data_IF_528391519200
#
_entry.id   IF_528391519200
#
_cell.length_a   1.000
_cell.length_b   1.000
_cell.length_c   1.000
_cell.angle_alpha   90.00
_cell.angle_beta   90.00
_cell.angle_gamma   90.00
#
_symmetry.space_group_name_H-M   'P 1'
#
loop_
_entity.id
_entity.type
_entity.pdbx_description
1 polymer ?
#
# COMPACT_ATOMS: atom_id res chain seq x y z
N UNK A 1 -15.38 -6.36 2.94
CA UNK A 1 -14.32 -7.35 2.77
C UNK A 1 -13.39 -7.62 4.05
N UNK A 2 -12.47 -8.20 4.20
CA UNK A 2 -11.94 -8.37 5.70
C UNK A 2 -10.44 -8.00 4.78
N UNK A 3 -9.60 -7.91 5.96
CA UNK A 3 -8.24 -7.67 6.17
C UNK A 3 -7.58 -8.29 7.27
N UNK A 4 -6.45 -9.24 6.80
CA UNK A 4 -5.46 -9.73 7.92
C UNK A 4 -4.37 -8.80 8.76
N UNK A 5 -4.98 -7.80 9.35
CA UNK A 5 -3.83 -7.02 10.27
C UNK A 5 -2.25 -8.45 10.78
N UNK A 6 -1.75 -8.05 11.10
CA UNK A 6 -0.85 -8.69 11.49
C UNK A 6 -0.62 -8.53 13.42
N UNK A 7 -1.04 -7.63 13.20
CA UNK A 7 -0.82 -6.72 14.76
C UNK A 7 -2.42 -7.09 15.42
N UNK A 8 -3.89 -6.78 14.75
CA UNK A 8 -5.14 -6.77 15.19
C UNK A 8 -5.90 -8.36 14.86
N UNK A 9 -4.98 -9.29 14.04
CA UNK A 9 -5.82 -10.43 13.25
C UNK A 9 -7.03 -9.72 12.03
N UNK A 10 -8.05 -10.34 11.99
CA UNK A 10 -9.24 -10.05 10.68
C UNK A 10 -9.92 -9.00 11.24
N UNK A 11 -9.74 -8.24 10.26
CA UNK A 11 -10.41 -6.62 10.49
C UNK A 11 -11.44 -6.56 9.41
N UNK A 12 -12.49 -5.63 9.57
CA UNK A 12 -13.78 -4.99 8.17
C UNK A 12 -12.18 -4.55 7.61
N UNK A 13 -12.59 -4.27 6.27
CA UNK A 13 -11.57 -3.12 5.79
C UNK A 13 -11.85 -1.61 5.97
N UNK A 14 -13.55 -1.51 6.19
CA UNK A 14 -13.63 -0.14 7.01
C UNK A 14 -13.15 0.31 7.72
N UNK A 15 -11.96 -0.16 8.22
CA UNK A 15 -11.33 0.32 9.52
C UNK A 15 -9.57 0.88 8.61
N UNK A 16 -9.46 -0.03 7.45
CA UNK A 16 -8.64 1.28 6.51
C UNK A 16 -8.64 1.85 5.51
N UNK A 17 -8.06 2.78 5.24
CA UNK A 17 -7.61 3.29 4.07
C UNK A 17 -6.74 2.85 3.47
N UNK A 18 -7.50 2.82 1.72
CA UNK A 18 -6.32 2.45 0.84
C UNK A 18 -5.56 3.36 -0.09
N UNK A 19 -4.37 2.89 -0.04
CA UNK A 19 -3.51 4.06 -0.25
C UNK A 19 -3.18 3.86 -1.81
N UNK A 20 -3.57 2.66 -2.54
CA UNK A 20 -2.74 2.34 -3.80
C UNK A 20 -1.79 0.92 -3.71
N UNK A 21 -0.85 0.77 -4.80
CA UNK A 21 0.40 -0.13 -5.06
C UNK A 21 0.93 -0.30 -3.65
N UNK A 22 1.61 -0.91 -3.25
CA UNK A 22 2.73 -1.87 -2.31
C UNK A 22 3.98 -1.16 -2.49
N UNK A 23 4.35 -0.81 -3.90
CA UNK A 23 4.77 0.19 -4.75
C UNK A 23 5.45 1.63 -4.12
N UNK A 24 4.68 1.84 -3.21
CA UNK A 24 4.67 3.36 -2.56
C UNK A 24 5.95 2.84 -0.96
N UNK A 25 5.78 2.00 -0.34
CA UNK A 25 6.81 1.40 0.36
C UNK A 25 8.37 2.42 -0.30
N UNK A 26 8.71 2.20 -1.55
CA UNK A 26 9.68 1.68 -2.06
C UNK A 26 10.44 3.25 -2.42
N UNK A 27 9.98 4.52 -1.70
CA UNK A 27 10.41 5.47 -1.93
C UNK A 27 11.77 5.65 -2.78
N UNK A 28 12.27 6.24 -4.14
CA UNK A 28 13.69 6.40 -4.28
C UNK A 28 14.07 7.61 -3.40
N UNK A 29 15.34 7.37 -3.25
CA UNK A 29 16.58 8.13 -2.28
C UNK A 29 16.69 9.63 -2.87
N UNK A 30 16.83 10.43 -2.40
CA UNK A 30 16.52 12.01 -2.40
C UNK A 30 17.37 12.13 -3.70
N UNK A 31 18.53 11.62 -4.08
CA UNK A 31 19.43 12.27 -5.27
C UNK A 31 19.27 11.13 -6.74
N UNK A 32 18.06 10.15 -6.57
CA UNK A 32 17.80 9.33 -7.69
C UNK A 32 17.32 10.19 -8.98
N UNK A 33 16.94 11.25 -9.26
CA UNK A 33 17.52 12.12 -10.13
C UNK A 33 15.72 12.33 -10.16
N UNK A 34 15.19 12.76 -11.81
CA UNK A 34 13.83 12.98 -11.51
C UNK A 34 13.01 12.00 -12.49
N UNK A 35 13.93 11.02 -13.56
CA UNK A 35 12.96 9.90 -13.92
C UNK A 35 12.37 9.05 -12.52
N UNK A 36 13.39 8.72 -11.93
CA UNK A 36 13.09 7.38 -10.40
C UNK A 36 11.95 7.97 -9.61
N UNK A 37 11.67 9.57 -9.71
CA UNK A 37 10.86 10.20 -8.93
C UNK A 37 9.41 10.29 -9.79
N UNK A 38 9.23 10.13 -11.08
CA UNK A 38 8.38 10.34 -11.85
C UNK A 38 7.75 9.14 -11.77
N UNK A 39 8.46 7.76 -11.90
CA UNK A 39 8.46 6.61 -12.18
C UNK A 39 7.20 6.09 -10.42
N UNK A 40 8.17 6.52 -9.79
CA UNK A 40 7.91 6.50 -8.05
C UNK A 40 6.13 7.33 -7.53
N UNK A 41 6.13 8.29 -8.55
CA UNK A 41 4.95 9.39 -8.26
C UNK A 41 3.59 9.25 -9.28
N UNK A 42 4.16 8.76 -10.06
CA UNK A 42 2.99 8.67 -11.52
C UNK A 42 2.31 7.29 -11.95
N UNK A 43 3.47 6.39 -11.66
CA UNK A 43 3.29 5.35 -12.74
C UNK A 43 3.03 4.44 -11.55
N UNK A 44 1.79 3.36 -11.91
CA UNK A 44 1.24 2.20 -10.85
C UNK A 44 1.24 1.24 -12.15
N UNK A 45 1.16 0.03 -11.54
CA UNK A 45 0.91 -1.18 -12.55
C UNK A 45 -0.67 -1.64 -11.91
N UNK A 46 -1.34 -1.72 -13.28
CA UNK A 46 -2.93 -1.92 -12.74
C UNK A 46 -3.39 -3.43 -13.19
N UNK A 47 -2.47 -4.52 -12.74
CA UNK A 47 -2.74 -6.19 -13.31
C UNK A 47 -4.41 -6.27 -13.40
N UNK A 48 -4.81 -6.96 -13.99
CA UNK A 48 -6.10 -7.57 -14.05
C UNK A 48 -5.47 -8.95 -13.30
N UNK A 49 -6.69 -8.68 -11.38
CA UNK A 49 -6.17 -9.81 -10.83
C UNK A 49 -5.19 -9.89 -9.77
N UNK A 50 -4.56 -10.69 -9.35
CA UNK A 50 -3.68 -10.47 -7.70
C UNK A 50 -2.78 -9.18 -7.85
N UNK A 51 -2.78 -8.09 -7.02
CA UNK A 51 -1.94 -7.01 -7.27
C UNK A 51 -2.05 -6.96 -5.42
N UNK A 52 -0.64 -6.59 -5.41
CA UNK A 52 -0.27 -6.25 -3.91
C UNK A 52 -0.63 -4.77 -3.90
N UNK A 53 -1.28 -4.44 -2.79
CA UNK A 53 -2.29 -2.69 -2.80
C UNK A 53 -1.34 -2.45 -0.56
N UNK A 54 -1.35 -1.37 -0.01
CA UNK A 54 -0.91 -0.95 0.28
C UNK A 54 -2.17 -0.47 1.17
N UNK A 55 -2.46 -0.64 2.50
CA UNK A 55 -3.69 0.16 3.52
C UNK A 55 -3.17 0.02 4.39
N UNK A 56 -3.81 1.32 5.34
CA UNK A 56 -3.27 2.03 6.60
C UNK A 56 -4.28 1.85 7.42
N UNK A 57 -4.26 0.84 8.45
CA UNK A 57 -5.02 0.91 10.18
C UNK A 57 -5.57 1.64 10.62
N UNK A 58 -6.28 2.93 10.28
CA UNK A 58 -6.39 3.66 11.08
C UNK A 58 -7.12 4.23 11.97
N UNK A 59 -8.41 3.25 12.23
CA UNK A 59 -9.25 2.72 13.55
C UNK A 59 -8.30 1.72 14.19
N UNK A 60 -7.53 1.27 14.56
CA UNK A 60 -6.62 0.41 14.42
C UNK A 60 -5.64 0.70 15.28
N UNK A 61 -4.02 -0.26 14.71
CA UNK A 61 -3.12 -0.38 15.24
C UNK A 61 -2.18 1.30 14.45
N UNK A 62 -2.76 2.15 13.68
CA UNK A 62 -2.29 2.83 13.06
C UNK A 62 -0.59 2.85 12.30
N UNK A 63 -0.97 1.03 11.33
CA UNK A 63 0.10 0.73 11.02
C UNK A 63 -0.16 0.61 9.39
N UNK A 64 0.86 0.39 9.11
CA UNK A 64 0.88 0.13 7.25
C UNK A 64 0.96 -1.30 6.81
N UNK A 65 0.48 -1.75 6.00
CA UNK A 65 -0.27 -3.52 5.75
C UNK A 65 -0.44 -3.93 4.14
N UNK A 66 0.95 -4.42 3.72
CA UNK A 66 -0.15 -5.12 2.21
C UNK A 66 -0.71 -6.00 2.47
N UNK A 67 -1.05 -6.00 1.34
CA UNK A 67 -2.73 -6.99 1.20
C UNK A 67 -2.25 -7.55 -0.19
N UNK A 68 -2.46 -9.02 -0.18
CA UNK A 68 -2.18 -9.28 -1.70
C UNK A 68 -4.15 -9.95 -1.82
N UNK A 69 -4.60 -9.21 -3.62
CA UNK A 69 -5.91 -9.92 -3.26
C UNK A 69 -6.04 -9.74 -5.03
#
# INVERSE_FOLDING_TARGET
MRINCPICGERDSREFHYRGSAKLLDRPAPDAGAEAFYDYVYIRENPTGLNRELWFHDSGCRSWIVAER
#
